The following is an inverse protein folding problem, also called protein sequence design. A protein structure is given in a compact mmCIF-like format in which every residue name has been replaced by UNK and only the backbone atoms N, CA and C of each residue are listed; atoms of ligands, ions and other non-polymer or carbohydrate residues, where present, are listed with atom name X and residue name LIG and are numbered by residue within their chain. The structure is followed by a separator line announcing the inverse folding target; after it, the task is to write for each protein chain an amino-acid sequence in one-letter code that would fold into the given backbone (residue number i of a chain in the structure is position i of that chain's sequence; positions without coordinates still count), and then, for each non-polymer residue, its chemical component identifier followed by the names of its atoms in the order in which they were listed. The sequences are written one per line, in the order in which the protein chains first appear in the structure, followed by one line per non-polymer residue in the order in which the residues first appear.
data_IF_146391518086
#
_entry.id   IF_146391518086
#
_cell.length_a   1.000
_cell.length_b   1.000
_cell.length_c   1.000
_cell.angle_alpha   90.00
_cell.angle_beta   90.00
_cell.angle_gamma   90.00
#
_symmetry.space_group_name_H-M   'P 1'
#
loop_
_entity.id
_entity.type
_entity.pdbx_description
1 polymer ?
#
# COMPACT_ATOMS: atom_id res chain seq x y z
N UNK A 1 -34.24 34.00 31.86
CA UNK A 1 -32.77 33.70 32.15
C UNK A 1 -31.73 34.16 31.69
N UNK A 2 -31.90 34.73 30.20
CA UNK A 2 -30.62 35.70 29.37
C UNK A 2 -30.72 37.15 29.96
N UNK A 3 -31.53 37.83 31.29
CA UNK A 3 -31.85 39.02 31.22
C UNK A 3 -31.66 39.43 32.68
N UNK A 4 -31.43 38.48 33.59
CA UNK A 4 -31.17 38.86 34.60
C UNK A 4 -29.63 38.67 34.88
N UNK A 5 -28.48 38.80 34.26
CA UNK A 5 -27.14 38.40 34.76
C UNK A 5 -26.39 39.61 34.02
N UNK A 6 -26.90 40.40 33.89
CA UNK A 6 -25.96 41.52 33.38
C UNK A 6 -25.60 42.64 34.03
N UNK A 7 -25.31 42.25 35.71
CA UNK A 7 -24.32 42.58 36.23
C UNK A 7 -22.28 42.59 36.34
N UNK A 8 -21.51 43.33 37.52
CA UNK A 8 -20.41 43.23 37.13
C UNK A 8 -19.92 41.89 37.68
N UNK A 9 -20.55 40.98 38.26
CA UNK A 9 -20.57 39.85 38.94
C UNK A 9 -20.60 38.49 37.97
N UNK A 10 -21.43 38.81 36.94
CA UNK A 10 -21.86 38.08 35.57
C UNK A 10 -20.15 37.97 34.69
N UNK A 11 -20.06 39.05 34.96
CA UNK A 11 -18.05 39.15 34.03
C UNK A 11 -17.23 38.37 34.97
N UNK A 12 -16.92 38.49 36.41
CA UNK A 12 -16.32 38.04 37.08
C UNK A 12 -16.40 36.35 36.87
N UNK A 13 -17.18 35.88 36.80
CA UNK A 13 -17.53 34.50 36.64
C UNK A 13 -17.45 33.91 35.15
N UNK A 14 -17.01 35.05 34.28
CA UNK A 14 -16.09 34.45 32.91
C UNK A 14 -14.66 34.43 33.15
N UNK A 15 -14.10 34.25 34.45
CA UNK A 15 -13.34 33.60 35.02
C UNK A 15 -11.90 33.49 34.31
N UNK A 16 -11.09 34.69 34.21
CA UNK A 16 -9.71 35.10 33.78
C UNK A 16 -8.99 33.92 34.62
N UNK A 17 -9.29 32.69 34.83
CA UNK A 17 -8.74 31.61 35.78
C UNK A 17 -9.25 30.49 34.92
N UNK A 18 -9.90 30.43 34.17
CA UNK A 18 -10.49 28.97 33.61
C UNK A 18 -9.42 28.85 31.97
N UNK A 19 -9.97 29.27 31.04
CA UNK A 19 -9.14 29.46 29.82
C UNK A 19 -7.29 29.04 30.36
N UNK A 20 -7.00 30.11 30.54
CA UNK A 20 -5.23 29.92 31.12
C UNK A 20 -4.64 28.76 31.70
N UNK A 21 -5.34 28.54 32.12
CA UNK A 21 -5.12 26.82 33.17
C UNK A 21 -5.83 26.18 32.15
N UNK A 22 -6.53 25.67 31.48
CA UNK A 22 -6.96 24.76 30.33
C UNK A 22 -6.16 24.71 29.42
N UNK A 23 -5.38 25.31 28.99
CA UNK A 23 -4.42 25.76 27.94
C UNK A 23 -2.99 25.37 28.36
N UNK A 24 -2.64 25.36 29.15
CA UNK A 24 -1.58 25.37 30.39
C UNK A 24 -1.44 23.63 30.66
N UNK A 25 -2.64 22.85 30.84
CA UNK A 25 -2.81 21.78 31.40
C UNK A 25 -2.79 20.71 29.91
N UNK A 26 -3.61 21.14 29.10
CA UNK A 26 -3.41 20.80 27.69
C UNK A 26 -1.99 20.72 27.17
N UNK A 27 -1.31 22.03 26.99
CA UNK A 27 0.26 21.76 26.86
C UNK A 27 0.88 21.08 27.62
N UNK A 28 0.69 21.00 28.68
CA UNK A 28 1.32 19.68 29.68
C UNK A 28 1.62 18.50 29.70
N UNK A 29 -0.18 18.07 28.90
CA UNK A 29 -0.42 16.51 28.80
C UNK A 29 0.29 16.60 27.44
N UNK A 30 0.35 17.27 26.23
CA UNK A 30 0.96 17.06 25.39
C UNK A 30 2.44 16.67 25.39
N UNK A 31 3.39 17.79 26.15
CA UNK A 31 4.41 17.74 26.29
C UNK A 31 4.69 16.41 27.07
N UNK A 32 4.07 15.79 27.92
CA UNK A 32 4.28 14.36 28.77
C UNK A 32 4.15 13.64 27.46
N UNK A 33 3.17 13.73 27.08
CA UNK A 33 2.98 12.20 25.76
C UNK A 33 3.64 12.21 24.71
N UNK A 34 4.64 13.31 24.43
CA UNK A 34 5.85 13.65 23.21
C UNK A 34 7.10 12.98 24.22
N UNK A 35 6.63 12.96 25.49
CA UNK A 35 8.31 12.63 26.44
C UNK A 35 7.89 10.78 26.26
N UNK A 36 7.17 10.59 26.73
CA UNK A 36 6.49 9.41 27.29
C UNK A 36 6.69 8.76 25.95
N UNK A 37 6.18 9.17 24.67
CA UNK A 37 6.38 8.44 23.56
C UNK A 37 7.68 8.35 22.62
N UNK A 38 8.61 9.04 23.58
CA UNK A 38 10.05 9.32 22.71
C UNK A 38 10.59 8.28 23.60
N UNK A 39 10.40 7.95 24.97
CA UNK A 39 10.83 7.12 25.88
C UNK A 39 10.63 6.34 25.40
N UNK A 40 9.64 5.95 25.52
CA UNK A 40 8.56 4.49 24.94
C UNK A 40 9.30 3.32 23.60
N UNK A 41 9.40 4.82 22.47
CA UNK A 41 10.46 4.89 21.44
C UNK A 41 11.68 3.93 21.51
N UNK A 42 12.48 4.91 22.11
CA UNK A 42 13.77 4.57 22.64
C UNK A 42 13.78 2.81 22.84
N UNK A 43 13.26 2.71 23.97
CA UNK A 43 13.14 1.64 24.84
C UNK A 43 12.68 0.44 24.01
N UNK A 44 11.82 0.40 22.72
CA UNK A 44 11.21 -0.39 21.77
C UNK A 44 12.84 -0.44 20.98
N UNK A 45 13.16 0.25 20.64
CA UNK A 45 14.41 0.26 19.60
C UNK A 45 15.98 -0.24 20.39
N UNK A 46 15.79 -0.13 21.95
CA UNK A 46 16.66 -1.11 22.64
C UNK A 46 16.57 -2.44 22.48
N UNK A 47 15.28 -2.61 22.83
CA UNK A 47 14.92 -3.83 22.96
C UNK A 47 14.75 -4.75 21.80
N UNK A 48 14.51 -3.98 20.39
CA UNK A 48 14.54 -4.36 18.79
C UNK A 48 16.13 -4.69 19.45
N UNK A 49 16.78 -3.74 19.52
CA UNK A 49 18.54 -3.99 18.97
C UNK A 49 18.82 -5.02 19.37
N UNK A 50 18.55 -5.48 20.92
CA UNK A 50 19.13 -6.10 21.73
C UNK A 50 18.85 -7.97 21.19
N UNK A 51 17.20 -7.88 21.11
CA UNK A 51 16.33 -8.56 20.19
C UNK A 51 16.97 -9.42 18.75
N UNK A 52 17.80 -8.17 17.94
CA UNK A 52 18.15 -8.41 16.92
C UNK A 52 19.94 -8.77 16.98
N UNK A 53 20.60 -8.27 18.06
CA UNK A 53 21.60 -9.11 18.30
C UNK A 53 21.70 -10.20 19.03
N UNK A 54 20.85 -10.59 19.44
CA UNK A 54 20.39 -11.98 20.39
C UNK A 54 19.68 -12.62 18.77
N UNK A 55 19.19 -12.56 17.82
CA UNK A 55 19.13 -13.00 17.04
C UNK A 55 19.85 -13.22 16.07
N UNK A 56 20.98 -12.24 15.92
CA UNK A 56 22.07 -13.04 14.87
C UNK A 56 23.33 -13.55 15.81
N UNK A 57 23.15 -13.83 16.64
CA UNK A 57 23.83 -15.10 17.44
C UNK A 57 22.85 -16.60 16.91
N UNK A 58 21.45 -16.42 16.81
CA UNK A 58 21.02 -17.27 15.73
C UNK A 58 20.86 -17.39 14.37
N UNK A 59 20.50 -16.08 14.05
CA UNK A 59 20.29 -16.01 11.95
C UNK A 59 21.68 -16.18 11.42
N UNK A 60 22.36 -17.14 11.57
CA UNK A 60 23.26 -17.79 10.39
C UNK A 60 21.92 -18.62 9.46
N UNK A 61 20.90 -17.72 9.49
CA UNK A 61 19.33 -18.14 8.79
C UNK A 61 19.67 -17.69 7.42
N UNK A 62 20.51 -17.62 6.74
CA UNK A 62 20.18 -16.73 5.46
C UNK A 62 18.89 -16.75 4.65
N UNK A 63 17.51 -17.35 5.48
CA UNK A 63 16.42 -17.79 4.74
C UNK A 63 15.78 -16.42 4.42
N UNK A 64 15.59 -15.42 5.37
CA UNK A 64 14.95 -14.64 5.07
C UNK A 64 15.54 -13.14 3.81
N UNK A 65 16.40 -13.40 3.65
CA UNK A 65 17.02 -12.12 2.58
C UNK A 65 16.92 -13.13 1.35
N UNK A 66 17.26 -14.52 1.12
CA UNK A 66 16.87 -15.12 0.09
C UNK A 66 15.34 -15.52 -0.14
N UNK A 67 14.53 -15.73 0.99
CA UNK A 67 13.15 -15.75 0.57
C UNK A 67 12.67 -14.36 -0.23
N UNK A 68 12.80 -13.23 0.51
CA UNK A 68 12.39 -11.85 0.08
C UNK A 68 12.90 -11.73 -1.29
N UNK A 69 14.23 -12.51 -1.72
CA UNK A 69 14.65 -12.13 -3.06
C UNK A 69 14.06 -13.12 -3.71
N UNK A 70 13.71 -13.97 -4.16
CA UNK A 70 13.01 -15.21 -4.38
C UNK A 70 11.32 -14.83 -4.76
N UNK A 71 10.70 -14.21 -3.50
CA UNK A 71 9.50 -13.97 -4.00
C UNK A 71 9.22 -12.64 -4.51
N UNK A 72 10.17 -11.60 -4.54
CA UNK A 72 10.17 -10.31 -5.41
C UNK A 72 10.39 -10.66 -6.63
N UNK A 73 11.16 -11.89 -7.19
CA UNK A 73 11.56 -12.39 -8.44
C UNK A 73 10.18 -13.16 -8.88
N UNK A 74 9.53 -13.57 -7.99
CA UNK A 74 7.98 -14.41 -8.92
C UNK A 74 7.20 -13.65 -9.30
N UNK A 75 6.43 -12.44 -8.39
CA UNK A 75 6.39 -11.33 -7.93
C UNK A 75 6.42 -10.38 -9.46
N UNK A 76 7.65 -10.27 -9.69
CA UNK A 76 8.56 -9.42 -10.96
C UNK A 76 8.07 -10.17 -12.43
N UNK A 77 7.82 -11.62 -12.23
CA UNK A 77 7.27 -12.44 -12.98
C UNK A 77 6.09 -12.52 -13.30
N UNK A 78 5.27 -12.73 -12.44
CA UNK A 78 3.84 -12.22 -12.53
C UNK A 78 3.51 -10.83 -12.96
N UNK A 79 4.13 -9.78 -12.82
CA UNK A 79 4.24 -8.63 -13.32
C UNK A 79 4.18 -8.54 -14.78
N UNK A 80 5.42 -9.07 -15.10
CA UNK A 80 5.37 -9.36 -16.60
C UNK A 80 4.94 -9.75 -17.36
N UNK A 81 4.14 -10.87 -16.88
CA UNK A 81 3.09 -11.98 -17.62
C UNK A 81 1.86 -11.02 -17.87
N UNK A 82 1.96 -10.56 -16.53
CA UNK A 82 0.23 -9.31 -16.93
C UNK A 82 0.39 -8.01 -17.95
N UNK A 83 1.25 -7.38 -18.00
CA UNK A 83 1.54 -6.78 -18.99
C UNK A 83 1.72 -7.49 -20.53
N UNK A 84 2.30 -8.43 -20.88
CA UNK A 84 2.14 -8.85 -21.79
C UNK A 84 0.84 -9.81 -22.24
N UNK A 85 0.43 -9.76 -21.21
CA UNK A 85 -1.24 -10.30 -21.58
C UNK A 85 -2.07 -8.94 -22.04
N UNK A 86 -1.57 -8.31 -21.41
CA UNK A 86 -2.42 -7.05 -21.59
C UNK A 86 -2.00 -6.37 -22.76
N UNK A 87 -0.62 -6.94 -23.63
CA UNK A 87 -0.34 -6.25 -25.05
C UNK A 87 -0.55 -7.04 -26.01
N UNK A 88 -1.22 -8.63 -25.61
CA UNK A 88 -1.86 -9.27 -26.59
C UNK A 88 -3.30 -9.42 -26.61
N UNK A 89 -3.92 -8.13 -25.61
CA UNK A 89 -5.33 -7.61 -25.76
C UNK A 89 -5.25 -6.56 -26.59
N UNK A 90 -4.66 -5.93 -26.86
CA UNK A 90 -4.44 -4.75 -27.79
C UNK A 90 -3.90 -4.91 -28.94
N UNK A 91 -2.86 -6.16 -29.33
CA UNK A 91 -2.60 -6.86 -30.67
C UNK A 91 -3.79 -7.60 -31.06
N UNK A 92 -4.91 -8.40 -30.57
CA UNK A 92 -5.71 -8.64 -30.95
C UNK A 92 -6.87 -7.67 -31.57
N UNK A 93 -7.40 -6.96 -30.41
CA UNK A 93 -7.77 -6.17 -31.31
C UNK A 93 -7.63 -5.18 -32.40
N UNK A 94 -6.25 -4.69 -32.62
CA UNK A 94 -5.57 -4.86 -33.61
C UNK A 94 -5.44 -5.44 -34.72
N UNK A 95 -5.64 -6.11 -34.47
CA UNK A 95 -5.67 -7.76 -36.14
C UNK A 95 -6.76 -7.40 -36.82
N UNK A 96 -7.54 -6.56 -36.66
CA UNK A 96 -8.13 -5.70 -37.83
C UNK A 96 -7.40 -5.13 -39.05
N UNK A 97 -6.07 -5.05 -39.17
CA UNK A 97 -5.36 -3.95 -39.78
C UNK A 97 -4.18 -5.04 -39.98
N UNK A 98 -3.10 -4.70 -41.62
CA UNK A 98 -2.70 -5.45 -42.29
C UNK A 98 -1.16 -5.89 -40.91
N UNK A 99 -0.91 -4.65 -40.13
CA UNK A 99 0.20 -4.99 -39.17
C UNK A 99 0.20 -5.87 -38.21
N UNK A 100 -1.03 -5.57 -37.30
CA UNK A 100 -1.27 -6.43 -36.55
C UNK A 100 -1.64 -8.14 -36.55
N UNK A 101 -2.00 -7.70 -38.31
CA UNK A 101 -2.61 -9.73 -38.37
C UNK A 101 -0.47 -9.99 -38.91
N UNK A 102 -0.02 -9.46 -39.21
CA UNK A 102 1.54 -9.79 -39.68
C UNK A 102 1.87 -9.88 -38.27
N UNK A 103 1.83 -9.24 -36.88
CA UNK A 103 2.35 -9.39 -35.76
C UNK A 103 1.46 -10.98 -34.95
N UNK A 104 0.86 -10.98 -35.43
CA UNK A 104 -0.30 -11.97 -34.51
C UNK A 104 -0.11 -13.55 -35.37
N UNK A 105 0.56 -13.39 -37.02
CA UNK A 105 1.27 -14.50 -37.36
C UNK A 105 2.83 -14.82 -37.12
N UNK A 106 3.59 -13.64 -35.97
CA UNK A 106 4.31 -13.68 -35.59
C UNK A 106 4.88 -14.58 -34.07
N UNK A 107 3.54 -14.12 -33.63
CA UNK A 107 2.88 -14.72 -32.11
C UNK A 107 2.72 -15.83 -32.19
N UNK A 108 1.98 -16.45 -33.37
CA UNK A 108 1.52 -18.07 -33.65
C UNK A 108 2.73 -18.59 -33.75
N UNK A 109 3.60 -18.04 -34.68
CA UNK A 109 4.82 -19.17 -35.23
C UNK A 109 5.42 -19.17 -34.08
N UNK A 110 5.64 -18.43 -33.01
CA UNK A 110 6.54 -19.32 -31.83
C UNK A 110 5.84 -19.99 -30.59
N UNK A 111 5.94 -20.40 -30.36
CA UNK A 111 5.62 -21.93 -29.31
C UNK A 111 5.64 -21.45 -27.78
N UNK A 112 6.21 -20.63 -27.43
CA UNK A 112 6.13 -19.61 -26.39
C UNK A 112 5.13 -18.55 -26.14
N UNK A 113 5.32 -18.00 -27.44
CA UNK A 113 4.38 -16.71 -27.56
C UNK A 113 2.89 -17.07 -28.23
N UNK A 114 2.81 -18.03 -28.65
CA UNK A 114 0.75 -19.00 -29.36
C UNK A 114 0.89 -19.57 -27.19
N UNK A 115 1.64 -19.92 -26.78
CA UNK A 115 1.25 -20.62 -25.39
C UNK A 115 0.66 -19.65 -24.49
N UNK A 116 1.60 -18.32 -24.44
CA UNK A 116 1.12 -17.11 -23.32
C UNK A 116 0.03 -16.68 -23.72
N UNK A 117 -0.49 -16.58 -25.54
CA UNK A 117 -1.26 -16.06 -25.77
C UNK A 117 -2.80 -17.12 -25.90
N UNK A 118 -2.58 -17.91 -25.95
CA UNK A 118 -3.77 -18.85 -25.96
C UNK A 118 -4.08 -19.06 -24.26
N UNK A 119 -3.21 -18.69 -23.45
CA UNK A 119 -3.28 -18.83 -21.43
C UNK A 119 -3.77 -17.41 -21.27
N UNK A 120 -4.16 -16.32 -22.13
CA UNK A 120 -4.00 -15.05 -22.20
C UNK A 120 -5.67 -15.29 -21.04
N UNK A 121 -5.58 -14.68 -20.11
CA UNK A 121 -7.01 -14.99 -18.95
C UNK A 121 -7.82 -13.77 -19.71
N UNK A 122 -7.66 -12.65 -19.79
CA UNK A 122 -7.83 -11.31 -20.35
C UNK A 122 -8.32 -11.77 -21.49
N UNK A 123 -8.22 -12.34 -22.39
CA UNK A 123 -8.49 -12.73 -23.88
C UNK A 123 -9.55 -13.38 -23.38
N UNK A 124 -9.58 -14.79 -23.22
CA UNK A 124 -10.25 -15.76 -22.61
C UNK A 124 -11.64 -14.93 -21.83
N UNK A 125 -11.65 -13.54 -21.02
CA UNK A 125 -13.25 -13.29 -20.14
C UNK A 125 -13.30 -12.41 -21.65
N UNK A 126 -12.97 -11.84 -22.29
CA UNK A 126 -13.35 -10.75 -23.67
C UNK A 126 -14.14 -11.77 -24.47
N UNK A 127 -13.04 -12.82 -24.82
CA UNK A 127 -14.32 -14.03 -25.68
C UNK A 127 -15.62 -14.25 -25.29
N UNK A 128 -15.19 -14.43 -23.87
CA UNK A 128 -16.14 -15.53 -23.15
C UNK A 128 -17.68 -14.36 -23.10
N UNK A 129 -17.67 -13.42 -23.02
CA UNK A 129 -18.38 -11.93 -22.78
C UNK A 129 -18.76 -11.73 -24.29
N UNK A 130 -18.38 -11.41 -24.83
CA UNK A 130 -18.90 -11.55 -26.46
C UNK A 130 -19.42 -12.17 -27.15
N UNK A 131 -19.33 -13.47 -27.07
CA UNK A 131 -20.02 -14.84 -27.20
C UNK A 131 -20.91 -15.08 -26.17
N UNK A 132 -21.47 -14.43 -25.42
CA UNK A 132 -23.07 -14.23 -24.52
C UNK A 132 -23.80 -13.06 -25.16
N UNK A 133 -23.13 -12.46 -26.24
CA UNK A 133 -23.90 -11.45 -26.19
C UNK A 133 -24.00 -11.64 -28.29
N UNK A 134 -23.76 -12.65 -28.44
CA UNK A 134 -24.10 -12.88 -30.02
C UNK A 134 -25.01 -14.58 -30.12
#
# INVERSE_FOLDING_TARGET
LLLNYNNDDGYYSLGVTTFQDYVVHFIATVILNVISFIAAVILVQLLLRAAIGALDILSHIPLIGGLNRILGLLLGLLQALFFIWLFFLILSMASATETGLQLMSMVQQSRLLSYLYDSNLFLQIVLQTAAMFL
#
